data_IF_537471603568
#
_entry.id   IF_537471603568
#
_cell.length_a   1.000
_cell.length_b   1.000
_cell.length_c   1.000
_cell.angle_alpha   90.00
_cell.angle_beta   90.00
_cell.angle_gamma   90.00
#
_symmetry.space_group_name_H-M   'P 1'
#
loop_
_entity.id
_entity.type
_entity.pdbx_description
1 polymer ?
#
# COMPACT_ATOMS: atom_id res chain seq x y z
N UNK A 1 9.28 -7.24 -2.01
CA UNK A 1 8.01 -6.30 -2.54
C UNK A 1 8.96 -4.68 -2.77
N UNK A 2 8.54 -4.28 -3.67
CA UNK A 2 9.26 -2.41 -3.68
C UNK A 2 7.70 -1.72 -3.21
N UNK A 3 8.10 -0.40 -3.33
CA UNK A 3 6.85 0.72 -2.73
C UNK A 3 6.09 0.58 -4.53
N UNK A 4 6.99 0.71 -5.63
CA UNK A 4 6.07 0.68 -6.69
C UNK A 4 5.24 -0.36 -6.83
N UNK A 5 5.42 -1.68 -6.16
CA UNK A 5 5.17 -2.78 -7.09
C UNK A 5 3.98 -3.06 -5.76
N UNK A 6 3.87 -2.09 -4.65
CA UNK A 6 3.12 -2.45 -3.71
C UNK A 6 1.66 -0.84 -3.88
N UNK A 7 2.36 -0.01 -4.26
CA UNK A 7 1.38 0.88 -4.83
C UNK A 7 0.06 0.43 -5.71
N UNK A 8 1.15 -0.08 -7.14
CA UNK A 8 0.33 -0.61 -8.68
C UNK A 8 -0.50 -2.01 -7.69
N UNK A 9 -0.29 -2.51 -7.07
CA UNK A 9 -1.07 -3.41 -6.08
C UNK A 9 -2.27 -2.94 -5.75
N UNK A 10 -2.07 -1.73 -4.95
CA UNK A 10 -3.41 -1.00 -4.42
C UNK A 10 -4.34 -0.81 -5.23
N UNK A 11 -3.51 0.46 -6.50
CA UNK A 11 -4.26 0.49 -7.40
C UNK A 11 -5.39 -0.30 -8.45
N UNK A 12 -4.95 -1.68 -8.28
CA UNK A 12 -5.37 -2.55 -8.69
C UNK A 12 -6.72 -2.77 -7.68
N UNK A 13 -6.14 -3.22 -7.19
CA UNK A 13 -7.41 -3.67 -5.45
C UNK A 13 -8.82 -2.63 -5.80
N UNK A 14 -8.44 -1.25 -6.03
CA UNK A 14 -9.16 0.03 -5.67
C UNK A 14 -10.17 -0.26 -6.99
N UNK A 15 -9.48 -0.67 -8.26
CA UNK A 15 -9.93 -0.69 -9.43
C UNK A 15 -11.30 -2.16 -9.49
N UNK A 16 -10.72 -3.24 -8.58
CA UNK A 16 -11.15 -4.34 -8.40
C UNK A 16 -12.96 -3.94 -7.69
N UNK A 17 -12.73 -3.46 -6.38
CA UNK A 17 -13.79 -2.78 -5.58
C UNK A 17 -14.64 -2.35 -6.37
N UNK A 18 -14.11 -1.11 -7.30
CA UNK A 18 -14.71 -0.33 -7.46
C UNK A 18 -15.90 -1.00 -9.22
N UNK A 19 -15.55 -1.72 -9.52
CA UNK A 19 -16.07 -2.80 -10.61
C UNK A 19 -17.56 -3.58 -9.92
N UNK A 20 -17.85 -3.58 -8.49
CA UNK A 20 -18.99 -4.27 -7.69
C UNK A 20 -18.92 -5.63 -8.25
N UNK A 21 -18.14 -5.84 -9.08
CA UNK A 21 -18.19 -7.70 -9.66
C UNK A 21 -17.63 -8.65 -8.71
N UNK A 22 -17.21 -8.35 -7.47
CA UNK A 22 -16.21 -8.97 -6.37
C UNK A 22 -17.31 -9.87 -5.53
N UNK A 23 -17.10 -10.64 -4.98
CA UNK A 23 -17.91 -11.06 -3.89
C UNK A 23 -18.01 -10.30 -2.63
N UNK A 24 -18.71 -10.49 -1.77
CA UNK A 24 -18.72 -10.04 -0.51
C UNK A 24 -17.17 -10.39 0.30
N UNK A 25 -16.68 -11.67 0.48
CA UNK A 25 -15.86 -12.41 0.92
C UNK A 25 -14.80 -12.01 0.08
N UNK A 26 -14.35 -12.01 -1.00
CA UNK A 26 -13.42 -11.43 -1.78
C UNK A 26 -13.23 -9.81 -1.57
N UNK A 27 -14.12 -8.98 -1.28
CA UNK A 27 -14.09 -8.06 -1.24
C UNK A 27 -13.37 -7.83 0.52
N UNK A 28 -13.93 -8.47 1.79
CA UNK A 28 -12.95 -8.73 2.48
C UNK A 28 -11.63 -8.74 2.22
N UNK A 29 -11.29 -9.90 1.86
CA UNK A 29 -9.79 -10.45 1.28
C UNK A 29 -9.41 -9.10 0.79
N UNK A 30 -9.62 -8.14 -0.25
CA UNK A 30 -9.19 -7.46 -0.98
C UNK A 30 -8.72 -5.93 -0.32
N UNK A 31 -9.75 -5.87 1.17
CA UNK A 31 -9.73 -4.67 1.79
C UNK A 31 -8.58 -5.24 2.77
N UNK A 32 -8.45 -6.28 3.07
CA UNK A 32 -7.19 -6.78 4.49
C UNK A 32 -6.01 -6.68 3.97
N UNK A 33 -5.66 -6.95 2.28
CA UNK A 33 -4.61 -6.96 1.39
C UNK A 33 -4.57 -5.68 1.71
N UNK A 34 -5.22 -4.63 1.09
CA UNK A 34 -5.08 -3.22 0.64
C UNK A 34 -4.54 -2.46 1.88
N UNK A 35 -5.23 -3.40 3.53
CA UNK A 35 -4.72 -2.42 4.58
C UNK A 35 -3.15 -2.82 4.58
N UNK A 36 -2.84 -3.80 4.35
CA UNK A 36 -1.72 -4.27 4.51
C UNK A 36 -0.59 -3.74 3.90
N UNK A 37 -0.69 -3.42 2.36
CA UNK A 37 0.12 -2.90 1.70
C UNK A 37 0.42 -1.43 2.11
N UNK A 38 -0.82 -0.93 2.49
CA UNK A 38 -1.18 0.78 3.10
C UNK A 38 -0.10 0.83 3.93
N UNK A 39 -0.03 -0.05 5.00
CA UNK A 39 1.02 -0.13 5.89
C UNK A 39 2.15 -0.22 5.85
N UNK A 40 2.29 -1.43 4.69
CA UNK A 40 3.88 -1.26 4.03
C UNK A 40 4.31 0.56 3.53
N UNK A 41 3.64 0.53 2.62
CA UNK A 41 3.96 1.88 1.70
C UNK A 41 4.41 2.70 3.02
N UNK A 42 3.38 3.18 3.99
CA UNK A 42 3.34 4.15 5.06
C UNK A 42 4.98 3.92 5.98
N UNK A 43 5.66 2.61 6.11
CA UNK A 43 6.53 2.20 6.97
C UNK A 43 7.77 2.52 5.60
N UNK A 44 7.55 2.20 4.83
CA UNK A 44 9.31 2.38 3.87
C UNK A 44 9.06 3.75 3.80
N UNK A 45 8.16 4.61 3.52
CA UNK A 45 8.01 6.25 3.24
C UNK A 45 8.88 6.66 4.56
N UNK A 46 8.29 6.18 5.85
CA UNK A 46 8.92 6.89 6.94
C UNK A 46 10.42 6.71 7.11
N UNK A 47 10.74 5.60 6.53
CA UNK A 47 11.89 4.94 6.69
C UNK A 47 13.05 5.59 5.94
N UNK A 48 12.94 5.94 4.44
CA UNK A 48 12.96 6.86 3.75
C UNK A 48 13.12 8.39 4.33
N UNK A 49 12.47 9.05 4.54
CA UNK A 49 12.29 10.10 5.34
C UNK A 49 12.88 10.37 6.53
N UNK A 50 13.18 9.03 7.69
CA UNK A 50 14.16 9.27 8.14
C UNK A 50 15.93 9.19 8.07
N UNK A 51 15.86 8.52 7.10
CA UNK A 51 17.11 8.86 6.54
C UNK A 51 17.57 10.01 6.13
N UNK A 52 16.52 10.45 5.17
CA UNK A 52 17.09 12.15 4.52
C UNK A 52 17.62 12.74 5.49
N UNK A 53 16.76 12.51 7.01
CA UNK A 53 16.65 13.48 7.85
C UNK A 53 18.09 13.42 8.35
N UNK A 54 18.65 12.28 9.31
CA UNK A 54 19.80 11.84 9.61
C UNK A 54 21.12 12.69 8.47
N UNK A 55 20.73 12.56 7.17
CA UNK A 55 21.55 12.66 6.02
C UNK A 55 21.77 14.43 5.94
N UNK A 56 20.93 14.92 6.22
CA UNK A 56 20.87 16.49 6.33
C UNK A 56 21.27 17.19 7.94
N UNK A 57 20.83 16.21 8.90
CA UNK A 57 21.39 17.06 10.05
C UNK A 57 22.85 17.00 10.19
N UNK A 58 23.56 18.27 9.94
CA UNK A 58 24.91 18.91 10.62
C UNK A 58 24.80 19.04 11.97
#
# INVERSE_FOLDING_TARGET
>A
MTYESAIKRLEEIVDLLEKNEVSLDESMKLFEEGTKLTAFCSEKLKNAQQKITELTKE
#
